data_IF_979022742641
#
_entry.id   IF_979022742641
#
_cell.length_a   1.000
_cell.length_b   1.000
_cell.length_c   1.000
_cell.angle_alpha   90.00
_cell.angle_beta   90.00
_cell.angle_gamma   90.00
#
_symmetry.space_group_name_H-M   'P 1'
#
loop_
_entity.id
_entity.type
_entity.pdbx_description
1 polymer ?
#
# COMPACT_ATOMS: atom_id res chain seq x y z
N UNK A 1 -44.53 7.57 -45.88
CA UNK A 1 -45.19 7.13 -45.03
C UNK A 1 -44.04 5.82 -44.86
N UNK A 2 -43.19 5.45 -43.83
CA UNK A 2 -42.41 4.13 -43.42
C UNK A 2 -43.23 3.84 -42.35
N UNK A 3 -44.02 2.75 -41.71
CA UNK A 3 -44.45 1.87 -41.11
C UNK A 3 -42.33 1.32 -40.39
N UNK A 4 -42.75 2.03 -39.03
CA UNK A 4 -41.23 1.66 -38.22
C UNK A 4 -41.53 0.22 -37.73
N UNK A 5 -40.94 -1.13 -37.99
CA UNK A 5 -41.32 -2.44 -37.15
C UNK A 5 -40.50 -2.62 -35.66
N UNK A 6 -41.24 -2.18 -35.23
CA UNK A 6 -40.89 -2.43 -33.30
C UNK A 6 -40.48 -4.08 -33.57
N UNK A 7 -39.38 -4.47 -33.05
CA UNK A 7 -39.22 -5.91 -32.75
C UNK A 7 -40.00 -6.34 -30.93
N UNK A 8 -40.75 -7.17 -31.69
CA UNK A 8 -42.06 -7.63 -30.92
C UNK A 8 -41.30 -8.33 -29.49
N UNK A 9 -40.64 -7.45 -28.52
CA UNK A 9 -40.31 -8.11 -27.06
C UNK A 9 -41.20 -8.84 -26.44
N UNK A 10 -41.26 -10.57 -27.25
CA UNK A 10 -41.88 -11.67 -26.64
C UNK A 10 -42.08 -12.02 -25.01
N UNK A 11 -43.14 -11.47 -24.67
CA UNK A 11 -43.94 -11.82 -23.41
C UNK A 11 -43.23 -13.26 -22.83
N UNK A 12 -42.34 -12.83 -22.18
CA UNK A 12 -41.24 -14.10 -20.53
C UNK A 12 -42.56 -14.60 -19.88
N UNK A 13 -43.28 -15.42 -20.34
CA UNK A 13 -44.24 -16.11 -19.30
C UNK A 13 -43.20 -17.02 -18.27
N UNK A 14 -43.38 -16.77 -16.70
CA UNK A 14 -42.92 -17.42 -16.39
C UNK A 14 -43.28 -19.04 -16.14
N UNK A 15 -41.74 -19.60 -15.61
CA UNK A 15 -41.85 -21.01 -16.19
C UNK A 15 -43.43 -21.58 -15.68
N UNK A 16 -44.06 -22.32 -15.81
CA UNK A 16 -45.45 -22.85 -15.32
C UNK A 16 -45.22 -24.17 -14.32
N UNK A 17 -46.06 -24.31 -13.38
CA UNK A 17 -46.05 -24.93 -12.42
C UNK A 17 -45.50 -26.82 -12.78
N UNK A 18 -45.72 -26.84 -14.04
CA UNK A 18 -44.74 -28.51 -14.59
C UNK A 18 -42.83 -27.93 -14.14
N UNK A 19 -42.23 -27.10 -14.27
CA UNK A 19 -40.97 -26.83 -14.20
C UNK A 19 -40.81 -27.23 -12.72
N UNK A 20 -41.63 -27.11 -11.84
CA UNK A 20 -40.52 -27.88 -10.57
C UNK A 20 -41.28 -29.02 -10.50
N UNK A 21 -40.92 -30.34 -11.53
CA UNK A 21 -41.07 -31.58 -10.70
C UNK A 21 -39.71 -31.72 -10.07
N UNK A 22 -39.90 -32.86 -8.86
CA UNK A 22 -39.08 -33.26 -7.73
C UNK A 22 -37.76 -33.47 -8.76
N UNK A 23 -37.37 -33.76 -10.03
CA UNK A 23 -36.16 -33.97 -10.72
C UNK A 23 -35.77 -32.74 -10.79
N UNK A 24 -36.13 -31.94 -11.83
CA UNK A 24 -35.51 -30.23 -11.72
C UNK A 24 -35.26 -30.00 -10.83
N UNK A 25 -35.94 -30.18 -9.42
CA UNK A 25 -35.54 -29.28 -8.20
C UNK A 25 -34.40 -29.77 -7.65
N UNK A 26 -34.09 -31.50 -8.10
CA UNK A 26 -32.70 -32.04 -7.51
C UNK A 26 -31.62 -31.58 -8.23
N UNK A 27 -31.68 -31.38 -9.48
CA UNK A 27 -30.92 -30.91 -11.17
C UNK A 27 -30.10 -29.51 -10.21
N UNK A 28 -31.71 -28.15 -9.79
CA UNK A 28 -31.16 -27.35 -9.60
C UNK A 28 -30.43 -27.15 -8.50
N UNK A 29 -30.67 -27.84 -7.52
CA UNK A 29 -30.06 -27.95 -6.52
C UNK A 29 -28.82 -28.81 -6.71
N UNK A 30 -28.38 -29.58 -7.40
CA UNK A 30 -27.21 -30.24 -7.63
C UNK A 30 -26.28 -29.21 -8.56
N UNK A 31 -26.94 -28.06 -8.90
CA UNK A 31 -26.20 -27.21 -9.62
C UNK A 31 -25.41 -26.22 -9.01
N UNK A 32 -26.69 -25.65 -8.50
CA UNK A 32 -26.51 -24.49 -7.44
C UNK A 32 -25.30 -24.66 -6.23
N UNK A 33 -25.52 -25.97 -5.38
CA UNK A 33 -24.65 -26.32 -4.50
C UNK A 33 -23.16 -25.91 -4.74
N UNK A 34 -22.67 -26.70 -5.83
CA UNK A 34 -21.22 -26.54 -5.97
C UNK A 34 -20.66 -25.17 -6.32
N UNK A 35 -21.60 -24.21 -7.36
CA UNK A 35 -21.86 -22.68 -7.53
C UNK A 35 -21.88 -21.63 -6.50
N UNK A 36 -22.33 -22.34 -5.37
CA UNK A 36 -22.72 -21.76 -3.91
C UNK A 36 -21.15 -22.14 -3.46
N UNK A 37 -20.42 -23.17 -3.14
CA UNK A 37 -19.27 -23.60 -2.32
C UNK A 37 -18.22 -23.17 -2.91
N UNK A 38 -17.78 -23.02 -4.41
CA UNK A 38 -17.06 -22.37 -5.24
C UNK A 38 -16.85 -20.59 -5.27
N UNK A 39 -18.69 -19.93 -5.12
CA UNK A 39 -18.27 -18.70 -5.07
C UNK A 39 -17.72 -18.23 -3.18
N UNK A 40 -18.41 -19.39 -2.20
CA UNK A 40 -17.54 -19.04 -0.76
C UNK A 40 -16.26 -19.33 -0.96
N UNK A 41 -15.73 -20.32 -1.35
CA UNK A 41 -14.31 -20.49 -1.58
C UNK A 41 -13.54 -19.48 -2.61
N UNK A 42 -13.94 -18.68 -3.35
CA UNK A 42 -13.39 -17.91 -3.54
C UNK A 42 -13.24 -16.62 -2.93
N UNK A 43 -14.32 -16.20 -2.05
CA UNK A 43 -14.87 -15.39 -0.79
C UNK A 43 -13.73 -15.90 -0.03
N UNK A 44 -13.14 -16.68 0.56
CA UNK A 44 -11.71 -16.57 1.68
C UNK A 44 -10.70 -15.42 1.47
N UNK A 45 -11.43 -14.51 1.72
CA UNK A 45 -10.68 -13.17 2.01
C UNK A 45 -9.35 -13.51 2.24
N UNK A 46 -8.21 -12.54 1.19
CA UNK A 46 -7.44 -12.27 1.23
C UNK A 46 -7.04 -12.39 2.73
N UNK A 47 -5.31 -13.14 3.08
CA UNK A 47 -5.33 -13.05 4.69
C UNK A 47 -4.11 -12.12 4.20
N UNK A 48 -3.92 -10.66 5.46
CA UNK A 48 -2.84 -9.48 5.48
C UNK A 48 -2.13 -10.33 5.35
N UNK A 49 -0.79 -9.71 5.23
CA UNK A 49 0.18 -10.24 4.98
C UNK A 49 1.16 -10.78 6.53
N UNK A 50 1.67 -11.60 6.78
CA UNK A 50 2.09 -12.08 8.15
C UNK A 50 3.21 -11.28 9.23
N UNK A 51 3.38 -10.76 10.05
CA UNK A 51 4.29 -9.75 10.96
C UNK A 51 5.60 -10.89 10.35
N UNK A 52 6.11 -10.32 10.13
CA UNK A 52 8.17 -10.80 10.17
C UNK A 52 8.58 -10.15 11.31
N UNK A 53 9.03 -9.13 11.47
CA UNK A 53 9.40 -8.53 12.83
C UNK A 53 9.15 -7.33 13.11
N UNK A 54 9.15 -6.88 14.79
CA UNK A 54 8.73 -5.28 14.68
C UNK A 54 9.58 -4.37 14.33
N UNK A 55 8.90 -3.09 14.14
CA UNK A 55 9.91 -2.02 13.40
C UNK A 55 11.11 -1.85 14.52
N UNK A 56 12.39 -1.16 14.44
CA UNK A 56 13.18 -0.88 14.73
C UNK A 56 12.80 0.27 16.08
N UNK A 57 13.67 0.76 16.65
CA UNK A 57 13.44 1.90 17.54
C UNK A 57 14.25 2.80 16.90
N UNK A 58 13.26 4.46 16.77
CA UNK A 58 14.20 5.08 16.28
C UNK A 58 13.42 6.49 17.02
N UNK A 59 13.81 7.66 16.78
CA UNK A 59 13.87 8.98 17.33
C UNK A 59 14.20 9.51 16.16
N UNK A 60 13.06 10.32 15.20
CA UNK A 60 14.05 11.34 14.21
C UNK A 60 13.09 12.56 14.02
N UNK A 61 13.56 13.67 13.32
CA UNK A 61 13.07 15.06 13.39
C UNK A 61 12.32 14.75 12.07
N UNK A 62 11.04 15.08 11.64
CA UNK A 62 10.78 15.30 10.45
C UNK A 62 10.90 16.96 9.82
N UNK A 63 9.85 16.90 8.46
CA UNK A 63 10.21 18.25 8.15
C UNK A 63 9.68 19.39 8.39
N UNK A 64 8.78 19.34 9.69
CA UNK A 64 7.93 20.25 10.38
C UNK A 64 9.03 20.89 11.66
N UNK A 65 10.00 19.75 11.94
CA UNK A 65 10.90 19.74 13.10
C UNK A 65 10.68 19.19 14.13
N UNK A 66 9.07 18.11 14.06
CA UNK A 66 8.58 17.86 14.96
C UNK A 66 9.40 16.45 15.44
N UNK A 67 9.40 15.47 16.76
CA UNK A 67 10.09 15.10 16.97
C UNK A 67 9.04 13.36 16.24
N UNK A 68 9.62 12.29 15.74
CA UNK A 68 8.41 11.37 15.79
C UNK A 68 9.30 9.71 15.68
N UNK A 69 8.51 9.39 16.70
CA UNK A 69 9.73 8.33 17.02
C UNK A 69 8.34 6.61 16.27
N UNK A 70 8.86 5.57 16.22
CA UNK A 70 8.10 4.14 16.13
C UNK A 70 7.07 4.54 16.71
N UNK A 71 6.94 4.78 18.57
CA UNK A 71 5.66 4.66 18.85
C UNK A 71 4.46 5.55 18.41
N UNK A 72 4.73 6.69 17.85
CA UNK A 72 4.08 8.04 17.36
C UNK A 72 3.21 7.39 16.04
N UNK A 73 4.25 6.69 15.37
CA UNK A 73 3.18 5.95 14.22
C UNK A 73 2.08 4.50 14.62
N UNK A 74 2.45 4.44 15.93
CA UNK A 74 1.44 3.01 16.37
C UNK A 74 0.17 3.51 16.16
N UNK A 75 -0.97 2.71 16.01
CA UNK A 75 -2.12 2.51 15.77
C UNK A 75 -2.26 3.11 13.10
N UNK A 76 -1.23 3.48 13.28
CA UNK A 76 -1.25 3.41 11.44
C UNK A 76 -0.91 2.41 10.64
N UNK A 77 -1.02 2.46 9.48
CA UNK A 77 -0.65 1.78 8.40
C UNK A 77 0.24 2.31 7.63
N UNK A 78 1.87 2.14 7.40
CA UNK A 78 2.58 2.93 6.93
C UNK A 78 3.56 2.25 5.59
N UNK A 79 3.99 3.36 4.73
CA UNK A 79 4.59 2.42 3.98
C UNK A 79 6.21 3.76 4.37
N UNK A 80 7.68 2.83 4.40
CA UNK A 80 8.73 3.48 4.70
C UNK A 80 9.50 3.20 3.56
N UNK A 81 10.06 4.68 2.88
CA UNK A 81 10.97 4.57 2.08
C UNK A 81 12.19 4.86 2.42
N UNK A 82 13.79 4.63 2.32
CA UNK A 82 15.03 5.45 2.42
C UNK A 82 15.32 5.94 1.17
N UNK A 83 15.61 7.46 1.28
CA UNK A 83 15.67 8.38 -0.13
C UNK A 83 16.39 9.76 0.64
N UNK A 84 16.96 10.36 -0.04
CA UNK A 84 18.00 12.09 0.09
C UNK A 84 17.02 12.68 -1.07
N UNK A 85 17.22 13.90 -0.56
CA UNK A 85 16.83 15.37 -1.60
C UNK A 85 17.75 15.16 -3.01
N UNK A 86 19.19 15.22 -2.68
CA UNK A 86 20.39 15.16 -3.88
C UNK A 86 20.27 14.22 -5.08
N UNK A 87 19.51 12.71 -4.57
CA UNK A 87 19.03 11.70 -5.58
C UNK A 87 18.58 12.49 -6.85
N UNK A 88 19.83 12.08 -7.77
CA UNK A 88 19.18 12.27 -9.47
C UNK A 88 18.06 11.40 -10.41
N UNK A 89 18.18 10.53 -9.71
CA UNK A 89 17.27 9.31 -10.13
C UNK A 89 16.38 8.66 -9.54
N UNK A 90 16.60 7.53 -8.66
CA UNK A 90 15.61 6.40 -8.32
C UNK A 90 14.75 7.18 -7.26
N UNK A 91 15.14 8.08 -6.40
CA UNK A 91 14.04 8.86 -5.61
C UNK A 91 13.16 9.20 -5.88
N UNK A 92 13.14 10.19 -7.01
CA UNK A 92 12.09 11.36 -7.67
C UNK A 92 11.15 10.01 -8.42
N UNK A 93 11.72 8.68 -8.95
CA UNK A 93 11.05 7.33 -9.54
C UNK A 93 10.16 6.93 -8.68
N UNK A 94 10.72 6.55 -7.40
CA UNK A 94 10.00 6.15 -5.94
C UNK A 94 8.87 7.09 -5.58
N UNK A 95 9.40 8.16 -5.05
CA UNK A 95 8.29 9.39 -4.87
C UNK A 95 7.11 8.80 -5.44
N UNK A 96 7.37 8.90 -7.12
CA UNK A 96 6.22 9.10 -8.29
C UNK A 96 5.59 7.95 -8.16
N UNK A 97 6.08 6.82 -8.34
CA UNK A 97 5.39 5.85 -7.86
C UNK A 97 4.49 5.86 -6.61
N UNK A 98 5.30 6.10 -5.12
CA UNK A 98 4.51 6.38 -3.88
C UNK A 98 3.25 6.98 -4.26
N UNK A 99 3.21 8.23 -4.84
CA UNK A 99 2.12 9.10 -5.18
C UNK A 99 0.98 8.29 -5.90
N UNK A 100 1.41 7.58 -6.89
CA UNK A 100 0.20 6.62 -7.38
C UNK A 100 -0.19 5.45 -6.39
N UNK A 101 0.38 5.01 -5.31
CA UNK A 101 -0.37 4.44 -4.49
C UNK A 101 -0.84 5.64 -3.39
N UNK A 102 -0.53 6.57 -3.23
CA UNK A 102 -1.99 7.42 -2.66
C UNK A 102 -2.54 8.00 -3.42
N UNK A 103 -2.48 8.08 -4.64
CA UNK A 103 -3.61 8.37 -5.55
C UNK A 103 -4.70 7.15 -5.44
N UNK A 104 -4.71 6.08 -5.95
CA UNK A 104 -4.88 4.87 -5.82
C UNK A 104 -5.98 4.56 -4.12
N UNK A 105 -5.56 5.52 -3.03
CA UNK A 105 -5.89 5.59 -1.75
C UNK A 105 -7.08 6.36 -1.92
N UNK A 106 -6.58 7.62 -2.29
CA UNK A 106 -7.74 8.65 -2.27
C UNK A 106 -8.96 8.11 -3.61
N UNK A 107 -8.85 7.54 -4.25
CA UNK A 107 -9.78 7.11 -5.40
C UNK A 107 -10.89 5.92 -5.07
N UNK A 108 -9.91 4.63 -4.32
CA UNK A 108 -10.43 3.36 -3.83
C UNK A 108 -10.66 3.58 -2.35
N UNK A 109 -9.85 4.16 -1.49
CA UNK A 109 -10.35 3.76 0.00
C UNK A 109 -10.08 5.39 0.63
N UNK A 110 -10.64 6.63 0.08
CA UNK A 110 -10.49 7.54 0.95
C UNK A 110 -10.63 7.38 2.72
N UNK A 111 -11.38 6.59 2.95
CA UNK A 111 -11.92 6.51 4.66
C UNK A 111 -10.28 5.91 5.00
N UNK A 112 -8.99 5.39 4.44
CA UNK A 112 -7.99 5.11 5.18
C UNK A 112 -7.00 6.20 5.07
N UNK A 113 -7.30 7.54 4.28
CA UNK A 113 -6.11 8.06 4.27
C UNK A 113 -5.79 8.93 5.97
N UNK A 114 -6.67 9.08 6.73
CA UNK A 114 -6.48 9.31 8.05
C UNK A 114 -5.52 8.31 9.01
N UNK A 115 -5.60 6.73 8.57
CA UNK A 115 -5.21 6.00 9.28
C UNK A 115 -3.28 5.82 8.45
N UNK A 116 -3.34 5.86 7.31
CA UNK A 116 -1.95 5.70 6.58
C UNK A 116 -1.25 6.87 6.86
N UNK A 117 0.13 6.36 6.60
CA UNK A 117 1.39 7.27 6.27
C UNK A 117 2.59 6.74 5.27
N UNK A 118 2.98 7.89 4.76
CA UNK A 118 4.16 7.92 3.81
C UNK A 118 5.23 8.58 4.74
N UNK A 119 6.32 7.64 4.89
CA UNK A 119 7.68 7.93 6.04
C UNK A 119 8.45 7.60 4.84
N UNK A 120 9.00 8.89 4.51
CA UNK A 120 10.64 8.83 4.11
C UNK A 120 11.66 8.52 5.12
N UNK A 121 12.66 7.97 4.96
CA UNK A 121 13.25 8.10 5.96
C UNK A 121 15.41 8.62 5.07
N UNK A 122 15.62 9.94 5.34
CA UNK A 122 16.71 10.41 5.33
C UNK A 122 17.97 9.60 5.40
N UNK A 123 18.46 9.27 4.36
CA UNK A 123 19.96 8.91 4.28
C UNK A 123 21.06 9.40 4.24
N UNK A 124 20.87 11.01 3.94
CA UNK A 124 21.79 11.99 3.95
C UNK A 124 21.97 13.17 4.91
N UNK A 125 22.36 12.44 6.36
CA UNK A 125 22.62 13.41 7.41
C UNK A 125 23.16 15.13 6.98
N UNK A 126 23.95 14.93 5.99
CA UNK A 126 24.71 16.25 6.04
C UNK A 126 23.59 17.11 5.23
N UNK A 127 23.27 16.52 3.94
CA UNK A 127 22.27 16.94 2.86
C UNK A 127 21.18 17.75 3.33
N UNK A 128 19.98 16.30 4.17
CA UNK A 128 19.05 17.07 4.14
C UNK A 128 18.72 17.47 5.56
N UNK A 129 18.52 19.26 5.17
CA UNK A 129 17.90 19.99 6.33
C UNK A 129 16.54 19.99 6.34
N UNK A 130 15.78 20.78 7.08
CA UNK A 130 14.38 20.67 7.06
C UNK A 130 13.76 21.50 5.76
N UNK A 131 14.64 22.80 5.50
CA UNK A 131 14.35 23.55 4.21
C UNK A 131 14.70 23.09 2.86
N UNK A 132 15.71 22.00 3.16
CA UNK A 132 16.21 21.08 1.68
C UNK A 132 15.10 20.09 1.40
N UNK A 133 14.49 19.64 2.31
CA UNK A 133 13.56 18.59 2.36
C UNK A 133 12.04 19.13 1.90
N UNK A 134 11.77 20.19 2.97
CA UNK A 134 10.51 21.07 2.21
C UNK A 134 10.50 21.31 0.84
N UNK A 135 11.78 22.30 0.35
CA UNK A 135 11.61 22.47 -0.47
C UNK A 135 11.77 21.52 -2.02
N UNK A 136 12.15 20.13 -1.66
CA UNK A 136 12.42 18.92 -2.28
C UNK A 136 10.88 18.65 -2.59
N UNK A 137 10.75 17.81 -1.11
CA UNK A 137 8.81 17.79 -1.27
C UNK A 137 7.54 18.69 -2.36
N UNK A 138 8.22 20.07 -2.12
CA UNK A 138 7.17 21.00 -2.69
C UNK A 138 7.41 20.70 -4.02
N UNK A 139 8.38 20.70 -4.75
CA UNK A 139 8.96 20.38 -5.94
C UNK A 139 8.49 19.24 -6.19
N UNK A 140 8.70 17.85 -5.98
CA UNK A 140 7.95 16.87 -6.43
C UNK A 140 6.71 16.82 -6.01
N UNK A 141 5.40 18.18 -5.36
CA UNK A 141 4.51 17.96 -5.24
C UNK A 141 4.08 16.74 -4.11
N UNK A 142 4.80 16.81 -3.36
CA UNK A 142 4.10 15.93 -2.31
C UNK A 142 3.85 16.42 -0.56
N UNK A 143 3.27 17.61 -0.87
CA UNK A 143 2.50 18.41 -0.11
C UNK A 143 1.34 17.72 0.58
N UNK A 144 1.50 16.97 1.27
CA UNK A 144 0.23 16.10 2.01
C UNK A 144 0.25 15.91 3.48
N UNK A 145 -0.64 15.91 4.36
CA UNK A 145 -0.35 15.80 5.69
C UNK A 145 -0.06 13.88 6.05
N UNK A 146 -0.80 13.17 5.01
CA UNK A 146 0.28 11.58 5.02
C UNK A 146 1.90 11.53 4.66
N UNK A 147 2.36 12.82 4.19
CA UNK A 147 3.96 12.60 4.34
C UNK A 147 4.79 12.85 5.43
N UNK A 148 5.56 12.13 6.12
CA UNK A 148 6.33 12.61 7.03
C UNK A 148 7.78 12.36 6.52
N UNK A 149 8.71 13.09 6.32
CA UNK A 149 10.23 12.88 5.76
C UNK A 149 10.90 13.42 7.22
N UNK A 150 11.06 11.72 7.12
CA UNK A 150 12.28 11.93 8.58
C UNK A 150 13.48 11.91 8.13
N UNK A 151 14.39 12.96 9.41
CA UNK A 151 15.85 13.19 9.28
C UNK A 151 16.45 13.14 10.45
N UNK A 152 17.92 12.94 10.47
CA UNK A 152 18.99 12.99 11.54
C UNK A 152 19.89 13.37 11.46
N UNK A 153 20.38 13.95 12.52
CA UNK A 153 22.31 14.23 12.34
C UNK A 153 22.97 13.45 12.03
N UNK A 154 22.99 12.38 12.67
CA UNK A 154 23.69 11.00 12.64
C UNK A 154 23.15 9.97 11.45
N UNK A 155 23.98 9.68 11.06
CA UNK A 155 23.90 8.73 10.12
C UNK A 155 22.78 7.56 9.92
N UNK A 156 22.45 7.42 8.90
CA UNK A 156 20.80 6.54 9.14
C UNK A 156 20.69 4.91 8.20
N UNK A 157 22.10 5.10 7.61
CA UNK A 157 22.51 3.83 7.14
C UNK A 157 22.16 2.69 8.17
N UNK A 158 22.64 2.68 9.85
CA UNK A 158 22.73 1.31 10.20
C UNK A 158 21.39 1.00 10.55
N UNK A 159 20.03 1.91 10.95
CA UNK A 159 19.32 1.54 10.95
C UNK A 159 18.71 0.90 9.34
N UNK A 160 18.53 1.38 8.61
CA UNK A 160 18.12 1.00 6.94
C UNK A 160 18.75 -0.55 6.79
N UNK A 161 20.20 -0.78 7.54
CA UNK A 161 20.69 -1.78 7.08
C UNK A 161 19.90 -3.27 7.79
N UNK A 162 20.41 -3.00 9.04
CA UNK A 162 20.75 -3.99 10.38
C UNK A 162 18.53 -4.13 10.79
N UNK A 163 18.55 -2.39 10.68
CA UNK A 163 16.84 -2.44 11.85
C UNK A 163 16.37 -2.83 11.20
N UNK A 164 15.88 -2.27 9.27
CA UNK A 164 14.82 -2.94 8.59
C UNK A 164 15.14 -3.39 7.41
N UNK A 165 16.27 -4.02 7.48
CA UNK A 165 17.17 -4.93 6.40
C UNK A 165 16.47 -4.86 5.19
N UNK A 166 16.85 -3.48 4.64
CA UNK A 166 16.56 -3.56 3.77
C UNK A 166 17.97 -3.39 2.75
N UNK A 167 18.90 -4.23 2.23
CA UNK A 167 20.14 -4.43 1.56
C UNK A 167 20.74 -3.08 1.36
N UNK A 168 21.94 -2.46 1.78
CA UNK A 168 22.74 -1.28 1.08
C UNK A 168 23.50 -2.65 0.10
N UNK A 169 23.69 -2.43 -1.18
CA UNK A 169 25.04 -2.95 -1.47
C UNK A 169 26.02 -1.97 -1.45
N UNK A 170 26.83 -2.44 -0.77
CA UNK A 170 28.61 -1.75 -0.49
C UNK A 170 29.16 -1.34 -1.72
N UNK A 171 28.64 -0.18 -2.47
CA UNK A 171 29.57 -0.04 -3.30
C UNK A 171 30.54 1.41 -3.16
N UNK A 172 31.61 1.38 -3.95
CA UNK A 172 33.08 2.26 -2.94
C UNK A 172 32.73 3.64 -3.51
N UNK A 173 31.59 4.28 -3.96
CA UNK A 173 31.02 5.39 -3.68
C UNK A 173 29.96 6.39 -2.99
N UNK A 174 30.06 5.62 -1.46
CA UNK A 174 29.53 6.44 -0.59
C UNK A 174 27.53 6.59 -0.82
N UNK A 175 26.96 7.67 -0.64
CA UNK A 175 25.93 7.34 -0.82
C UNK A 175 24.84 6.94 -2.27
N UNK A 176 25.87 6.61 -3.37
CA UNK A 176 25.45 5.75 -4.75
C UNK A 176 25.04 4.41 -4.02
N UNK A 177 25.12 3.96 -3.23
CA UNK A 177 25.15 2.11 -2.92
C UNK A 177 23.67 2.32 -1.93
N UNK A 178 23.20 3.30 -1.38
CA UNK A 178 21.79 3.70 -0.89
C UNK A 178 20.94 3.32 -2.06
N UNK A 179 20.82 3.53 -3.08
CA UNK A 179 19.88 3.43 -4.23
C UNK A 179 19.09 1.72 -3.99
N UNK A 180 17.89 2.10 -3.36
CA UNK A 180 16.74 0.67 -3.59
C UNK A 180 15.42 1.56 -3.81
N UNK A 181 14.73 0.84 -4.85
CA UNK A 181 13.18 0.92 -4.68
C UNK A 181 12.51 0.24 -3.98
N UNK A 182 12.99 -0.26 -3.27
CA UNK A 182 12.56 -1.32 -1.52
C UNK A 182 11.86 -0.17 -0.41
N UNK A 183 10.53 -0.58 -1.12
CA UNK A 183 9.90 -0.22 0.72
C UNK A 183 9.59 -0.95 1.86
N UNK A 184 9.46 -0.84 2.63
CA UNK A 184 8.81 -1.23 3.77
C UNK A 184 7.34 -1.35 4.04
N UNK A 185 6.33 -2.11 4.19
CA UNK A 185 4.97 -2.04 4.96
C UNK A 185 5.19 -2.01 6.27
N UNK A 186 4.67 -1.33 6.86
CA UNK A 186 4.40 -1.94 8.33
C UNK A 186 2.76 -1.91 8.61
N UNK A 187 2.52 -2.22 9.48
CA UNK A 187 1.28 -3.06 10.44
C UNK A 187 1.03 -1.67 11.22
N UNK A 188 -0.50 -1.48 12.09
CA UNK A 188 -0.92 -0.88 12.75
C UNK A 188 0.02 -0.91 14.12
N UNK A 189 -0.07 -2.39 14.45
CA UNK A 189 1.46 -2.18 15.59
C UNK A 189 3.02 -2.20 15.74
N UNK A 190 3.25 -1.81 14.91
CA UNK A 190 4.08 -1.07 14.20
C UNK A 190 5.59 -2.44 14.24
N UNK A 191 5.01 -3.74 13.44
CA UNK A 191 5.30 -4.89 12.92
C UNK A 191 5.71 -4.71 11.25
N UNK A 192 6.49 -4.66 10.32
CA UNK A 192 6.95 -4.97 9.28
C UNK A 192 6.28 -6.11 9.05
N UNK A 193 5.15 -5.70 7.72
CA UNK A 193 4.61 -6.67 7.68
C UNK A 193 4.63 -7.40 5.57
N UNK A 194 5.76 -6.85 5.06
CA UNK A 194 6.51 -6.73 4.02
C UNK A 194 7.26 -6.02 3.59
N UNK A 195 8.25 -6.32 2.26
CA UNK A 195 9.47 -5.39 1.50
C UNK A 195 8.65 -5.68 0.17
N UNK A 196 8.65 -4.39 -0.29
CA UNK A 196 7.92 -4.28 -1.95
C UNK A 196 9.01 -3.56 -3.02
N UNK A 197 9.07 -4.20 -4.13
CA UNK A 197 9.71 -3.43 -4.89
C UNK A 197 9.09 -2.36 -5.77
N UNK A 198 9.36 -1.26 -5.95
CA UNK A 198 8.59 -0.08 -6.52
C UNK A 198 8.89 -0.51 -8.12
N UNK A 199 9.95 -1.33 -8.59
CA UNK A 199 10.41 -1.30 -9.49
C UNK A 199 9.28 -2.03 -10.64
N UNK A 200 8.46 -2.77 -10.43
CA UNK A 200 7.69 -3.44 -10.63
C UNK A 200 5.86 -3.28 -10.94
N UNK A 201 5.18 -3.04 -12.12
CA UNK A 201 3.75 -2.85 -11.55
C UNK A 201 2.71 -3.77 -10.81
N UNK A 202 2.99 -5.09 -10.87
CA UNK A 202 2.65 -6.60 -10.21
C UNK A 202 2.81 -6.29 -8.44
N UNK A 203 3.98 -5.42 -7.90
CA UNK A 203 4.45 -5.49 -6.80
C UNK A 203 3.31 -4.25 -6.21
N UNK A 204 3.10 -3.05 -6.92
CA UNK A 204 2.65 -1.98 -6.64
C UNK A 204 1.11 -2.69 -6.44
N UNK A 205 0.51 -3.33 -7.33
CA UNK A 205 -0.91 -3.86 -6.91
C UNK A 205 -0.98 -4.90 -6.10
N UNK A 206 0.01 -5.89 -5.67
CA UNK A 206 0.33 -6.29 -4.57
C UNK A 206 0.85 -5.20 -3.06
N UNK A 207 1.27 -4.64 -3.50
CA UNK A 207 1.44 -3.38 -2.10
C UNK A 207 -0.28 -2.69 -1.89
N UNK A 208 -0.72 -2.32 -2.75
CA UNK A 208 -2.15 -1.99 -2.18
C UNK A 208 -3.30 -2.65 -1.81
N UNK A 209 -2.89 -4.16 -2.17
CA UNK A 209 -3.88 -5.28 -1.52
C UNK A 209 -3.61 -5.06 -0.19
N UNK A 210 -2.25 -5.48 -0.05
CA UNK A 210 -1.76 -5.48 1.18
C UNK A 210 -1.96 -4.11 2.52
N UNK A 211 -2.14 -3.42 1.71
CA UNK A 211 -2.27 -1.82 2.55
C UNK A 211 -3.78 -2.32 3.36
N UNK A 212 -5.02 -2.24 2.17
CA UNK A 212 -6.13 -2.67 2.46
C UNK A 212 -6.40 -3.42 3.32
N UNK A 213 -5.77 -5.13 3.43
CA UNK A 213 -6.25 -5.64 3.98
C UNK A 213 -5.72 -5.39 5.61
N UNK A 214 -4.48 -4.88 5.67
CA UNK A 214 -3.98 -4.31 6.78
C UNK A 214 -4.73 -2.97 7.80
N UNK A 215 -5.21 -2.41 6.74
CA UNK A 215 -6.17 -1.09 7.32
C UNK A 215 -7.30 -1.76 7.61
N UNK A 216 -7.98 -3.18 7.15
CA UNK A 216 -9.03 -3.54 7.80
C UNK A 216 -8.71 -4.41 9.03
N UNK A 217 -7.46 -4.25 9.31
CA UNK A 217 -7.44 -5.64 10.55
C UNK A 217 -7.96 -4.90 12.00
N UNK A 218 -8.47 -5.38 12.40
CA UNK A 218 -9.06 -5.36 13.84
C UNK A 218 -8.23 -5.02 14.67
N UNK A 219 -8.22 -4.20 15.97
CA UNK A 219 -7.79 -4.14 16.75
C UNK A 219 -6.95 -5.80 18.06
N UNK A 220 -5.89 -5.20 17.84
CA UNK A 220 -5.38 -6.36 18.82
C UNK A 220 -6.07 -6.35 20.30
N UNK A 221 -6.23 -7.48 20.73
CA UNK A 221 -6.99 -7.67 21.87
C UNK A 221 -5.42 -7.31 23.03
#
# INVERSE_FOLDING_TARGET
>A
MSEENQPDLGSWKLPGREFFTPLNVIVIIACCIPMFITGAMLQRGAKPPRALKPVPSFNLTDQRGEQVTNNSLKGKVWVGSFLFTHCPDVCPRSLQRLKGVKGWLEEKRPEFLNGFRFVGISLDAKGDSVETVESFLKAQGHKSKQWDYLMSPKSLHPLMRDGFLLGVREGNAGLAAAHTDRVVLVGKYGQIRGYYDLSANETIAQLNGHIDLLMKEPPQP
#
